data_IF_913033025178
#
_entry.id   IF_913033025178
#
_cell.length_a   1.000
_cell.length_b   1.000
_cell.length_c   1.000
_cell.angle_alpha   90.00
_cell.angle_beta   90.00
_cell.angle_gamma   90.00
#
_symmetry.space_group_name_H-M   'P 1'
#
loop_
_entity.id
_entity.type
_entity.pdbx_description
1 polymer ?
#
# COMPACT_ATOMS: atom_id res chain seq x y z
N UNK A 1 12.70 -11.54 -17.47
CA UNK A 1 12.74 -11.00 -16.80
C UNK A 1 12.97 -9.32 -17.03
N UNK A 2 11.70 -8.57 -16.56
CA UNK A 2 11.48 -7.77 -16.55
C UNK A 2 11.81 -6.77 -15.67
N UNK A 3 12.71 -5.82 -15.71
CA UNK A 3 12.70 -4.63 -14.61
C UNK A 3 12.89 -3.43 -14.87
N UNK A 4 12.58 -2.61 -13.70
CA UNK A 4 12.32 -1.45 -13.97
C UNK A 4 12.88 -0.44 -12.22
N UNK A 5 13.19 0.88 -12.36
CA UNK A 5 13.44 1.75 -11.01
C UNK A 5 12.15 2.82 -11.39
N UNK A 6 11.72 3.12 -9.91
CA UNK A 6 10.94 4.31 -9.94
C UNK A 6 11.71 5.58 -10.77
N UNK A 7 11.19 6.68 -10.57
CA UNK A 7 12.05 7.87 -11.02
C UNK A 7 12.47 8.44 -10.38
N UNK A 8 12.49 7.64 -8.97
CA UNK A 8 13.08 8.97 -7.85
C UNK A 8 14.32 7.95 -7.61
N UNK A 9 14.44 6.69 -8.05
CA UNK A 9 15.39 5.85 -7.94
C UNK A 9 15.21 5.29 -5.92
N UNK A 10 13.83 4.77 -4.97
CA UNK A 10 13.63 4.50 -4.24
C UNK A 10 12.70 3.04 -4.19
N UNK A 11 12.38 2.76 -5.04
CA UNK A 11 11.95 1.43 -5.68
C UNK A 11 12.06 0.62 -6.68
N UNK A 12 12.15 -0.49 -7.30
CA UNK A 12 12.71 -1.42 -8.30
C UNK A 12 11.04 -2.08 -8.24
N UNK A 13 11.22 -2.20 -9.41
CA UNK A 13 9.87 -3.06 -9.77
C UNK A 13 10.22 -4.35 -10.57
N UNK A 14 10.08 -5.55 -10.50
CA UNK A 14 10.63 -6.80 -11.15
C UNK A 14 9.42 -7.69 -11.70
N UNK A 15 9.18 -8.16 -12.58
CA UNK A 15 8.65 -9.45 -13.36
C UNK A 15 8.77 -10.96 -13.60
N UNK A 16 8.21 -11.31 -13.50
CA UNK A 16 8.34 -12.90 -13.89
C UNK A 16 7.94 -13.92 -15.05
N UNK A 17 8.03 -14.63 -15.10
CA UNK A 17 7.28 -15.78 -16.39
C UNK A 17 6.39 -16.70 -15.39
N UNK A 18 6.20 -16.50 -14.50
CA UNK A 18 4.33 -16.71 -13.56
C UNK A 18 3.72 -15.85 -13.28
N UNK A 19 3.93 -14.35 -14.10
CA UNK A 19 3.08 -13.11 -14.33
C UNK A 19 3.08 -12.71 -12.93
N UNK A 20 4.17 -12.99 -12.24
CA UNK A 20 4.11 -12.15 -10.69
C UNK A 20 5.36 -10.92 -10.84
N UNK A 21 4.79 -9.96 -10.08
CA UNK A 21 4.89 -8.66 -9.82
C UNK A 21 5.12 -8.45 -8.26
N UNK A 22 6.72 -7.87 -8.51
CA UNK A 22 7.57 -7.52 -6.87
C UNK A 22 7.65 -6.11 -6.93
N UNK A 23 7.38 -5.72 -5.52
CA UNK A 23 7.78 -4.43 -5.39
C UNK A 23 8.83 -4.50 -4.36
N UNK A 24 10.39 -3.89 -4.50
CA UNK A 24 10.99 -3.73 -3.87
C UNK A 24 10.98 -2.24 -3.16
N UNK A 25 12.19 -1.87 -1.99
CA UNK A 25 12.07 -0.96 -1.86
C UNK A 25 13.84 -1.27 -1.83
N UNK A 26 14.47 -0.02 -2.17
CA UNK A 26 15.70 0.64 -1.83
C UNK A 26 16.23 1.03 -0.90
N UNK A 27 16.86 0.59 0.14
CA UNK A 27 18.13 0.82 1.17
C UNK A 27 19.27 1.03 0.79
N UNK A 28 19.72 1.95 0.56
CA UNK A 28 21.02 3.00 0.35
C UNK A 28 21.67 2.88 1.74
N UNK A 29 23.15 2.27 1.56
CA UNK A 29 23.93 1.72 2.86
C UNK A 29 25.43 2.96 2.64
N UNK A 30 25.80 3.28 3.80
CA UNK A 30 26.69 4.34 4.04
C UNK A 30 27.90 4.06 2.69
N UNK A 31 28.19 2.93 2.45
CA UNK A 31 29.24 2.49 1.10
C UNK A 31 29.13 2.39 0.15
N UNK A 32 27.90 2.79 -0.61
CA UNK A 32 27.11 3.48 -1.75
C UNK A 32 26.38 1.98 -1.98
N UNK A 33 26.61 0.47 -1.42
CA UNK A 33 25.76 -0.10 -1.43
C UNK A 33 24.28 -0.74 -1.58
N UNK A 34 23.31 -0.71 -2.08
CA UNK A 34 21.95 -0.99 -1.89
C UNK A 34 21.79 -2.27 -1.54
N UNK A 35 20.63 -2.28 -0.21
CA UNK A 35 19.66 -3.60 0.03
C UNK A 35 18.34 -3.39 -0.65
N UNK A 36 17.68 -4.14 -0.84
CA UNK A 36 16.47 -4.44 -1.51
C UNK A 36 15.72 -5.09 -0.52
N UNK A 37 14.77 -4.40 0.05
CA UNK A 37 13.73 -5.20 0.98
C UNK A 37 12.19 -5.16 0.16
N UNK A 38 11.51 -6.75 -0.02
CA UNK A 38 10.85 -6.79 -0.82
C UNK A 38 9.55 -6.17 0.06
N UNK A 39 9.05 -5.41 -0.76
CA UNK A 39 7.50 -4.78 0.05
C UNK A 39 6.53 -5.50 -0.39
N UNK A 40 6.25 -5.73 -1.52
CA UNK A 40 4.70 -6.39 -2.21
C UNK A 40 5.04 -7.23 -3.30
N UNK A 41 4.45 -8.73 -3.35
CA UNK A 41 4.32 -9.74 -4.25
C UNK A 41 3.10 -9.95 -4.60
N UNK A 42 2.78 -9.26 -5.57
CA UNK A 42 1.09 -9.21 -6.66
C UNK A 42 1.21 -10.28 -7.65
N UNK A 43 0.06 -10.35 -8.14
CA UNK A 43 -0.05 -11.35 -9.60
C UNK A 43 -0.39 -10.32 -10.13
N UNK A 44 -0.20 -10.21 -11.84
CA UNK A 44 -0.37 -9.76 -12.81
C UNK A 44 -1.54 -9.94 -13.26
N UNK A 45 -2.83 -8.95 -13.59
CA UNK A 45 -3.62 -9.13 -14.56
C UNK A 45 -3.83 -10.07 -15.50
N UNK A 46 -4.64 -11.02 -15.31
CA UNK A 46 -4.86 -12.30 -16.13
C UNK A 46 -4.04 -13.49 -16.15
N UNK A 47 -2.47 -12.85 -14.61
CA UNK A 47 -1.81 -14.59 -14.86
C UNK A 47 -0.98 -14.47 -15.31
N UNK A 48 -0.74 -14.04 -16.83
CA UNK A 48 -0.32 -14.36 -17.69
C UNK A 48 1.12 -14.14 -17.61
N UNK A 49 2.24 -14.70 -17.85
CA UNK A 49 4.10 -14.08 -18.19
C UNK A 49 4.14 -12.85 -18.69
N UNK A 50 4.88 -12.52 -17.65
CA UNK A 50 5.12 -10.85 -17.98
C UNK A 50 6.51 -10.36 -18.57
N UNK A 51 6.65 -9.90 -19.73
CA UNK A 51 8.28 -9.81 -20.81
C UNK A 51 8.30 -8.36 -20.48
N UNK A 52 7.43 -7.47 -19.86
CA UNK A 52 8.03 -6.00 -19.91
C UNK A 52 7.31 -5.46 -18.77
N UNK A 53 8.01 -4.06 -18.53
CA UNK A 53 7.40 -3.74 -17.23
C UNK A 53 8.66 -1.76 -17.57
N UNK A 54 7.23 -0.90 -17.36
CA UNK A 54 7.71 0.36 -17.35
C UNK A 54 7.54 1.40 -16.02
N UNK A 55 8.25 2.38 -16.15
CA UNK A 55 7.11 3.19 -14.70
C UNK A 55 7.34 4.61 -14.95
N UNK A 56 6.52 5.55 -15.66
CA UNK A 56 6.53 6.64 -15.55
C UNK A 56 6.40 7.46 -14.50
N UNK A 57 7.19 8.90 -14.27
CA UNK A 57 7.68 9.78 -14.17
C UNK A 57 6.04 10.12 -12.98
N UNK A 58 4.91 10.08 -13.63
CA UNK A 58 3.79 10.07 -12.76
C UNK A 58 3.42 9.03 -11.93
N UNK A 59 4.31 7.88 -11.76
CA UNK A 59 4.05 6.58 -11.08
C UNK A 59 2.85 5.82 -11.19
N UNK A 60 2.48 5.77 -12.84
CA UNK A 60 1.76 4.76 -13.49
C UNK A 60 2.85 3.55 -13.62
N UNK A 61 2.43 2.34 -14.02
CA UNK A 61 3.44 1.48 -14.43
C UNK A 61 2.72 0.52 -15.61
N UNK A 62 3.66 0.50 -16.67
CA UNK A 62 3.00 -0.49 -17.99
C UNK A 62 3.58 -2.01 -17.67
N UNK A 63 2.68 -2.91 -17.69
CA UNK A 63 2.97 -3.92 -18.06
C UNK A 63 2.69 -4.41 -19.10
N UNK A 64 3.50 -5.71 -20.07
CA UNK A 64 3.26 -6.01 -21.27
C UNK A 64 3.53 -7.85 -21.03
N UNK A 65 2.38 -8.53 -21.20
CA UNK A 65 1.90 -9.60 -21.00
C UNK A 65 1.99 -10.48 -22.42
N UNK A 66 1.66 -12.48 -21.71
CA UNK A 66 2.39 -13.39 -23.12
C UNK A 66 0.73 -13.69 -23.96
N UNK A 67 -0.54 -13.00 -22.68
CA UNK A 67 -1.45 -13.02 -23.83
C UNK A 67 -1.97 -11.74 -24.66
N UNK A 68 -1.10 -11.25 -25.04
CA UNK A 68 -1.27 -10.13 -26.08
C UNK A 68 -2.02 -9.06 -25.11
N UNK A 69 -2.08 -8.70 -23.79
CA UNK A 69 -2.45 -7.77 -23.61
C UNK A 69 -1.63 -6.38 -22.76
N UNK A 70 -2.04 -5.78 -22.56
CA UNK A 70 -1.16 -4.15 -21.81
C UNK A 70 -2.06 -3.80 -20.97
N UNK A 71 -1.61 -3.85 -19.49
CA UNK A 71 -2.28 -3.48 -18.22
C UNK A 71 -1.03 -2.24 -17.65
N UNK A 72 -2.23 -1.03 -17.32
CA UNK A 72 -1.87 0.16 -15.93
C UNK A 72 -2.24 -0.35 -14.93
N UNK A 73 -0.68 0.02 -13.92
CA UNK A 73 -1.44 -0.57 -12.79
C UNK A 73 -0.37 1.28 -12.11
N UNK A 74 -1.30 1.61 -10.87
CA UNK A 74 -0.72 2.24 -9.58
C UNK A 74 -0.34 1.99 -8.45
N UNK A 75 0.26 2.41 -7.83
CA UNK A 75 0.53 1.94 -6.36
C UNK A 75 -0.68 2.89 -5.61
N UNK A 76 -1.34 2.10 -4.95
CA UNK A 76 -1.91 2.71 -4.44
C UNK A 76 -1.52 3.55 -2.95
N UNK A 77 -1.95 4.76 -2.70
CA UNK A 77 -1.30 5.48 -1.86
C UNK A 77 -2.14 5.03 -0.30
N UNK A 78 -1.41 4.32 0.82
CA UNK A 78 -1.86 4.37 1.84
C UNK A 78 -2.05 5.61 2.59
N UNK A 79 -3.50 5.67 2.77
CA UNK A 79 -3.23 6.88 3.69
C UNK A 79 -3.56 6.75 4.62
N UNK A 80 -2.46 6.38 5.88
CA UNK A 80 -2.18 6.14 7.07
C UNK A 80 -3.65 7.16 7.67
N UNK A 81 -4.63 5.89 7.85
CA UNK A 81 -5.60 6.59 8.99
C UNK A 81 -5.64 6.10 10.22
N UNK A 82 -5.48 7.71 10.11
CA UNK A 82 -5.23 8.22 11.90
C UNK A 82 -5.40 7.51 13.08
N UNK A 83 -4.87 6.77 13.94
CA UNK A 83 -4.79 6.58 15.43
C UNK A 83 -5.97 7.54 15.61
N UNK A 84 -7.35 7.43 15.99
CA UNK A 84 -8.49 8.09 16.75
C UNK A 84 -9.57 6.96 17.38
N UNK A 85 -9.15 6.13 18.10
CA UNK A 85 -9.71 5.75 19.26
C UNK A 85 -9.93 6.21 20.30
N UNK A 86 -11.52 7.18 20.21
CA UNK A 86 -11.50 8.51 21.16
C UNK A 86 -11.85 7.79 22.11
N UNK A 87 -11.06 7.41 23.34
CA UNK A 87 -11.65 6.92 24.62
C UNK A 87 -12.92 7.98 25.16
N UNK A 88 -13.89 7.11 25.14
CA UNK A 88 -15.67 7.30 25.80
C UNK A 88 -14.78 7.28 27.12
N UNK A 89 -14.74 8.64 27.64
CA UNK A 89 -14.28 8.48 29.28
C UNK A 89 -16.33 8.64 29.84
N UNK A 90 -16.95 7.58 30.27
CA UNK A 90 -17.98 7.90 30.82
C UNK A 90 -18.09 8.56 32.04
N UNK A 91 -18.29 9.71 32.24
CA UNK A 91 -17.99 10.36 33.32
C UNK A 91 -19.46 10.06 33.88
N UNK A 92 -18.99 10.17 35.53
CA UNK A 92 -20.19 10.04 36.41
C UNK A 92 -20.88 10.32 36.76
N UNK A 93 -22.56 9.85 36.61
CA UNK A 93 -23.57 10.65 37.11
C UNK A 93 -23.88 10.52 38.78
N UNK A 94 -23.46 10.93 39.97
CA UNK A 94 -23.62 11.30 41.23
C UNK A 94 -24.76 12.75 41.22
N UNK A 95 -25.62 12.49 41.48
CA UNK A 95 -26.38 13.87 41.82
C UNK A 95 -27.87 13.37 41.88
N UNK A 96 -29.21 13.12 42.47
CA UNK A 96 -29.58 13.38 44.00
C UNK A 96 -30.57 12.86 44.52
N UNK A 97 -30.80 12.24 45.62
CA UNK A 97 -32.14 12.29 46.50
C UNK A 97 -32.57 13.92 47.20
N UNK A 98 -33.81 13.97 46.79
CA UNK A 98 -34.32 14.86 47.70
C UNK A 98 -36.16 14.79 47.14
N UNK A 99 -36.78 14.80 48.85
CA UNK A 99 -38.23 14.29 48.68
C UNK A 99 -39.27 15.55 48.50
N UNK A 100 -40.44 14.83 47.77
CA UNK A 100 -41.49 16.01 48.08
C UNK A 100 -42.50 15.65 47.37
N UNK A 101 -43.55 15.39 47.54
CA UNK A 101 -45.61 16.60 47.93
C UNK A 101 -46.19 15.29 46.47
N UNK A 102 -46.66 15.02 46.78
CA UNK A 102 -48.50 14.59 46.84
C UNK A 102 -48.96 14.56 45.48
N UNK A 103 -49.99 13.39 45.71
CA UNK A 103 -51.30 13.35 45.34
C UNK A 103 -52.40 11.82 45.67
N UNK A 104 -53.24 11.35 46.95
CA UNK A 104 -53.60 11.35 47.16
C UNK A 104 -54.68 10.79 48.29
#
# INVERSE_FOLDING_TARGET
WGLCCDPVGNKVLSCDGSGMILLWAVAWEQEGQAALELVSRNQAPGGAAIFSVDWSASGLIALGAADNSVSLLQLEKTSSRGDGFDNFDGGEGEEGAEEGRARR
#
